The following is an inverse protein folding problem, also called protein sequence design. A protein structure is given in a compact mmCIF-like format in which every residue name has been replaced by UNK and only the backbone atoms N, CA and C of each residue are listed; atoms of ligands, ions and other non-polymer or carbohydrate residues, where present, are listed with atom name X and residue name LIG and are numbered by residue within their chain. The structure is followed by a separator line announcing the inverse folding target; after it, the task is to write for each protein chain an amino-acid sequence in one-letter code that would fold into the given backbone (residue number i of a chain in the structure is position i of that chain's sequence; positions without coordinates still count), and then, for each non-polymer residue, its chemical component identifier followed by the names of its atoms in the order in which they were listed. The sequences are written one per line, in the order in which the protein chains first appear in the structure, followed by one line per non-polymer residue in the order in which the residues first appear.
data_IF_063087094044
#
_entry.id   IF_063087094044
#
_cell.length_a   1.000
_cell.length_b   1.000
_cell.length_c   1.000
_cell.angle_alpha   90.00
_cell.angle_beta   90.00
_cell.angle_gamma   90.00
#
_symmetry.space_group_name_H-M   'P 1'
#
loop_
_entity.id
_entity.type
_entity.pdbx_description
1 polymer ?
#
# COMPACT_ATOMS: atom_id res chain seq x y z
N UNK A 1 12.60 7.14 -0.16
CA UNK A 1 11.69 6.96 0.97
C UNK A 1 10.35 7.77 0.54
N UNK A 2 10.70 8.61 0.61
CA UNK A 2 9.85 9.92 1.15
C UNK A 2 8.50 10.24 -0.10
N UNK A 3 8.95 10.16 -1.28
CA UNK A 3 7.63 10.04 -2.42
C UNK A 3 6.32 8.97 -2.36
N UNK A 4 6.49 7.80 -1.70
CA UNK A 4 5.73 6.94 -1.75
C UNK A 4 4.64 7.22 -0.56
N UNK A 5 4.98 8.16 0.56
CA UNK A 5 4.30 8.24 1.77
C UNK A 5 3.67 9.96 1.68
N UNK A 6 4.28 10.39 0.42
CA UNK A 6 3.72 11.91 0.49
C UNK A 6 2.48 12.54 0.96
N UNK A 7 1.39 11.85 0.46
CA UNK A 7 0.09 11.86 1.02
C UNK A 7 0.06 11.12 2.05
N UNK A 8 0.66 10.71 3.24
CA UNK A 8 0.25 9.90 4.18
C UNK A 8 0.93 8.36 4.65
N UNK A 9 1.66 8.17 5.59
CA UNK A 9 1.55 7.08 6.04
C UNK A 9 0.52 6.12 5.52
N UNK A 10 -0.01 4.68 5.23
CA UNK A 10 -1.08 3.59 5.73
C UNK A 10 -1.19 3.21 7.13
N UNK A 11 -2.04 3.29 7.72
CA UNK A 11 -2.42 2.90 8.99
C UNK A 11 -1.77 1.14 8.97
N UNK A 12 -0.38 0.70 9.88
CA UNK A 12 0.53 -0.52 10.08
C UNK A 12 0.09 -1.11 11.63
N UNK A 13 -0.73 -0.59 11.94
CA UNK A 13 -1.07 -0.52 13.57
C UNK A 13 -1.64 -2.32 13.29
N UNK A 14 -2.32 -2.62 12.75
CA UNK A 14 -2.63 -4.38 12.54
C UNK A 14 -2.02 -4.83 11.60
N UNK A 15 -1.15 -4.32 11.00
CA UNK A 15 0.12 -5.26 9.82
C UNK A 15 1.19 -6.11 10.27
N UNK A 16 1.21 -7.16 10.23
CA UNK A 16 2.22 -8.19 10.50
C UNK A 16 3.39 -8.06 9.70
N UNK A 17 3.28 -7.77 8.60
CA UNK A 17 4.40 -7.94 7.27
C UNK A 17 3.62 -7.01 6.17
N UNK A 18 4.53 -5.80 5.45
CA UNK A 18 4.18 -5.86 4.47
C UNK A 18 4.85 -5.34 3.56
N UNK A 19 5.13 -6.40 2.41
CA UNK A 19 5.78 -6.26 1.42
C UNK A 19 5.30 -5.32 -0.09
N UNK A 20 6.35 -4.38 -0.67
CA UNK A 20 5.68 -3.70 -2.20
C UNK A 20 6.74 -3.96 -2.84
N UNK A 21 6.11 -4.08 -3.97
CA UNK A 21 6.77 -4.86 -5.28
C UNK A 21 6.31 -3.77 -5.99
N UNK A 22 7.53 -2.80 -6.59
CA UNK A 22 6.66 -1.73 -7.66
C UNK A 22 7.07 -0.36 -7.56
N UNK A 23 6.24 0.22 -8.42
CA UNK A 23 5.72 1.30 -7.95
C UNK A 23 4.61 1.99 -7.57
N UNK A 24 4.20 1.67 -5.81
CA UNK A 24 2.86 2.00 -5.39
C UNK A 24 2.86 2.84 -4.82
N UNK A 25 1.87 3.93 -4.82
CA UNK A 25 1.44 5.44 -3.82
C UNK A 25 0.49 4.42 -2.77
N UNK A 26 0.30 5.83 -1.66
CA UNK A 26 -0.71 5.55 -1.16
C UNK A 26 -1.48 7.03 -0.42
N UNK A 27 -2.92 7.32 -0.72
CA UNK A 27 -3.41 7.96 -0.36
C UNK A 27 -4.09 8.01 0.99
N UNK A 28 -4.20 9.21 1.65
CA UNK A 28 -4.32 9.15 3.43
C UNK A 28 -5.36 7.92 3.52
N UNK A 29 -5.18 7.67 4.92
CA UNK A 29 -6.43 6.72 5.52
C UNK A 29 -6.53 5.22 5.49
N UNK A 30 -5.53 5.00 4.58
CA UNK A 30 -5.49 3.17 3.88
C UNK A 30 -4.76 2.89 5.22
N UNK A 31 -5.50 1.20 5.06
CA UNK A 31 -5.36 0.72 6.19
C UNK A 31 -4.54 -0.76 5.69
N UNK A 32 -3.75 -1.00 6.64
CA UNK A 32 -2.96 -2.70 6.16
C UNK A 32 -3.12 -3.43 7.40
N UNK A 33 -3.84 -4.76 7.08
CA UNK A 33 -4.22 -5.86 7.70
C UNK A 33 -3.57 -7.08 7.66
N UNK A 34 -2.83 -8.04 8.74
CA UNK A 34 -2.16 -9.28 8.91
C UNK A 34 -0.87 -8.98 8.15
N UNK A 35 -0.62 -10.06 7.43
CA UNK A 35 0.31 -9.80 6.30
C UNK A 35 0.13 -10.11 4.81
N UNK A 36 0.81 -8.98 4.44
CA UNK A 36 0.33 -8.52 3.04
C UNK A 36 1.26 -8.32 1.86
N UNK A 37 0.90 -8.80 0.72
CA UNK A 37 2.01 -8.72 -0.48
C UNK A 37 1.38 -7.96 -1.38
N UNK A 38 1.71 -6.35 -1.66
CA UNK A 38 1.01 -5.56 -3.18
C UNK A 38 2.59 -5.91 -4.03
N UNK A 39 2.00 -5.99 -5.17
CA UNK A 39 2.54 -6.08 -6.42
C UNK A 39 1.88 -4.93 -7.38
N UNK A 40 2.55 -4.21 -7.83
CA UNK A 40 2.72 -3.54 -9.03
C UNK A 40 3.09 -3.94 -10.42
N UNK A 41 2.86 -4.87 -11.44
CA UNK A 41 3.28 -5.05 -12.56
C UNK A 41 3.46 -4.15 -13.48
N UNK A 42 2.80 -2.81 -13.51
CA UNK A 42 3.14 -1.70 -14.34
C UNK A 42 3.90 -1.13 -14.61
N UNK A 43 4.13 -0.62 -15.48
CA UNK A 43 5.05 0.74 -15.60
C UNK A 43 4.85 2.00 -14.99
N UNK A 44 3.48 1.85 -14.67
CA UNK A 44 3.06 3.13 -14.19
C UNK A 44 2.85 3.21 -12.68
N UNK A 45 2.69 4.64 -11.77
CA UNK A 45 2.56 4.31 -10.64
C UNK A 45 1.24 3.70 -10.24
N UNK A 46 0.88 2.52 -9.33
CA UNK A 46 -0.58 2.22 -8.35
C UNK A 46 -0.68 3.65 -7.88
N UNK A 47 -1.81 3.67 -7.65
CA UNK A 47 -2.06 4.55 -6.35
C UNK A 47 -3.60 3.69 -5.80
N UNK A 48 -3.47 3.69 -4.47
CA UNK A 48 -3.98 3.24 -3.38
C UNK A 48 -4.98 4.13 -2.72
N UNK A 49 -6.51 4.21 -3.03
CA UNK A 49 -7.16 5.38 -2.61
C UNK A 49 -7.69 5.44 -1.49
N UNK A 50 -7.83 6.68 -0.81
CA UNK A 50 -7.90 7.01 -0.23
C UNK A 50 -8.95 5.78 0.84
N UNK A 51 -9.35 5.46 2.13
CA UNK A 51 -9.77 4.71 3.03
C UNK A 51 -9.87 3.73 2.48
N UNK A 52 -8.92 2.84 1.88
CA UNK A 52 -9.23 1.38 1.72
C UNK A 52 -7.97 0.54 2.69
N UNK A 53 -8.74 -0.78 2.55
CA UNK A 53 -8.81 -1.52 3.76
C UNK A 53 -7.94 -3.05 2.75
N UNK A 54 -6.91 -2.95 3.19
CA UNK A 54 -5.79 -4.07 2.70
C UNK A 54 -5.60 -5.41 3.58
N UNK A 55 -5.94 -6.30 3.73
CA UNK A 55 -6.16 -7.65 4.27
C UNK A 55 -5.65 -8.77 3.67
N UNK A 56 -5.37 -8.42 2.37
CA UNK A 56 -4.91 -9.90 1.71
C UNK A 56 -4.07 -9.57 0.39
N UNK A 57 -3.45 -10.13 -0.31
CA UNK A 57 -1.91 -10.19 -1.18
C UNK A 57 -3.27 -9.00 -2.59
N UNK A 58 -2.25 -8.32 -3.03
CA UNK A 58 -2.86 -7.73 -4.00
C UNK A 58 -2.09 -7.29 -5.01
N UNK A 59 -2.39 -7.55 -6.02
CA UNK A 59 -1.74 -7.77 -7.72
C UNK A 59 -1.84 -6.58 -8.30
N UNK A 60 -1.49 -5.43 -9.05
CA UNK A 60 -2.30 -4.91 -9.42
C UNK A 60 -1.43 -4.05 -10.95
#
# INVERSE_FOLDING_TARGET
LEERFANGVPSLVSCNALTIKGDVGFEKNVIIRGSVCIKNLRESRAIIKEGTVIDQDLIL
#
